data_IF_888056132553
#
_entry.id   IF_888056132553
#
_cell.length_a   1.000
_cell.length_b   1.000
_cell.length_c   1.000
_cell.angle_alpha   90.00
_cell.angle_beta   90.00
_cell.angle_gamma   90.00
#
_symmetry.space_group_name_H-M   'P 1'
#
loop_
_entity.id
_entity.type
_entity.pdbx_description
1 polymer ?
#
# COMPACT_ATOMS: atom_id res chain seq x y z
N UNK A 1 -1.46 5.07 -14.89
CA UNK A 1 -2.28 6.16 -14.08
C UNK A 1 -3.27 4.59 -13.59
N UNK A 2 -3.59 4.34 -12.37
CA UNK A 2 -4.23 2.88 -12.06
C UNK A 2 -5.55 3.71 -12.13
N UNK A 3 -6.44 3.41 -13.19
CA UNK A 3 -7.80 3.81 -13.17
C UNK A 3 -8.77 3.30 -12.31
N UNK A 4 -9.07 3.80 -10.82
CA UNK A 4 -10.13 2.71 -10.05
C UNK A 4 -11.59 3.30 -10.78
N UNK A 5 -12.38 2.46 -9.83
CA UNK A 5 -13.64 2.79 -10.11
C UNK A 5 -14.61 4.21 -9.55
N UNK A 6 -13.97 4.06 -8.54
CA UNK A 6 -14.78 5.45 -7.72
C UNK A 6 -13.14 6.22 -7.30
N UNK A 7 -13.53 7.43 -6.08
CA UNK A 7 -12.37 8.28 -5.73
C UNK A 7 -12.15 7.58 -4.61
N UNK A 8 -13.17 6.79 -3.46
CA UNK A 8 -12.96 6.53 -2.59
C UNK A 8 -11.82 5.44 -2.26
N UNK A 9 -11.66 4.32 -3.29
CA UNK A 9 -10.66 3.14 -3.67
C UNK A 9 -9.11 4.18 -4.38
N UNK A 10 -9.59 4.98 -4.73
CA UNK A 10 -8.26 5.75 -5.30
C UNK A 10 -7.71 6.87 -3.65
N UNK A 11 -8.46 7.48 -3.52
CA UNK A 11 -7.53 8.08 -1.98
C UNK A 11 -7.51 6.77 -0.99
N UNK A 12 -7.89 5.74 -1.09
CA UNK A 12 -7.40 4.40 -0.27
C UNK A 12 -5.91 3.73 -0.78
N UNK A 13 -6.04 3.78 -2.31
CA UNK A 13 -4.45 3.66 -2.83
C UNK A 13 -3.51 4.48 -2.63
N UNK A 14 -3.67 5.48 -2.39
CA UNK A 14 -2.90 6.77 -2.46
C UNK A 14 -2.15 6.62 -0.75
N UNK A 15 -3.13 6.49 -0.38
CA UNK A 15 -2.72 6.65 1.11
C UNK A 15 -1.99 5.84 1.28
N UNK A 16 -2.19 4.21 0.80
CA UNK A 16 -1.54 2.85 1.38
C UNK A 16 -0.05 3.06 0.44
N UNK A 17 -0.08 3.52 -0.70
CA UNK A 17 1.09 3.45 -0.86
C UNK A 17 2.17 4.67 -0.84
N UNK A 18 2.00 6.08 -0.21
CA UNK A 18 2.17 6.39 0.65
C UNK A 18 3.30 5.30 2.04
N UNK A 19 2.34 5.07 2.68
CA UNK A 19 2.95 3.95 4.09
C UNK A 19 3.73 3.34 3.16
N UNK A 20 3.04 2.56 2.32
CA UNK A 20 3.91 1.37 1.87
C UNK A 20 5.99 1.94 0.92
N UNK A 21 5.85 3.61 0.21
CA UNK A 21 6.73 3.90 0.59
C UNK A 21 7.79 4.31 1.71
N UNK A 22 7.01 4.59 2.75
CA UNK A 22 7.72 4.97 4.81
C UNK A 22 7.94 3.59 4.86
N UNK A 23 7.36 2.83 4.78
CA UNK A 23 7.86 1.36 5.32
C UNK A 23 9.40 0.89 4.37
N UNK A 24 9.02 0.75 2.88
CA UNK A 24 10.70 0.52 2.53
C UNK A 24 11.08 1.27 2.61
N UNK A 25 10.68 2.58 2.76
CA UNK A 25 12.82 3.54 2.85
C UNK A 25 12.38 3.88 4.41
N UNK A 26 12.35 2.60 5.53
CA UNK A 26 12.68 2.64 6.69
C UNK A 26 13.89 3.39 6.90
N UNK A 27 13.89 4.10 8.05
CA UNK A 27 15.17 4.63 8.83
C UNK A 27 15.91 3.78 9.47
N UNK A 28 15.32 2.72 9.41
CA UNK A 28 15.50 1.70 10.74
C UNK A 28 16.80 0.73 10.15
N UNK A 29 18.11 0.66 10.04
CA UNK A 29 19.27 -0.27 9.18
C UNK A 29 18.51 -1.96 9.22
N UNK A 30 17.81 -2.42 10.27
CA UNK A 30 17.42 -3.53 10.75
C UNK A 30 16.41 -4.14 9.61
N UNK A 31 15.39 -2.79 9.84
CA UNK A 31 14.08 -2.87 9.20
C UNK A 31 14.06 -2.98 7.42
N UNK A 32 15.07 -1.99 7.28
CA UNK A 32 15.47 -1.97 5.62
C UNK A 32 16.09 -2.95 5.05
N UNK A 33 17.69 -3.49 6.09
CA UNK A 33 17.93 -4.68 5.58
C UNK A 33 17.07 -5.96 5.34
N UNK A 34 16.16 -6.07 6.35
CA UNK A 34 15.36 -6.98 6.39
C UNK A 34 14.35 -6.91 5.17
N UNK A 35 13.89 -5.57 4.67
CA UNK A 35 13.26 -5.60 3.26
C UNK A 35 13.59 -5.99 2.28
N UNK A 36 14.96 -5.11 2.30
CA UNK A 36 15.76 -5.24 0.87
C UNK A 36 16.22 -6.66 0.85
N UNK A 37 16.59 -7.58 1.51
CA UNK A 37 16.86 -8.88 2.03
C UNK A 37 15.69 -9.93 0.86
N UNK A 38 14.34 -9.61 1.16
CA UNK A 38 13.11 -10.38 0.85
C UNK A 38 12.16 -9.34 -0.35
N UNK A 39 13.32 -8.35 -1.08
CA UNK A 39 12.28 -7.62 -1.65
C UNK A 39 11.70 -8.52 -3.33
N UNK A 40 12.28 -9.30 -3.48
CA UNK A 40 11.60 -10.23 -4.30
C UNK A 40 11.13 -11.57 -3.76
N UNK A 41 11.04 -11.54 -2.60
CA UNK A 41 9.68 -12.62 -1.86
C UNK A 41 8.24 -12.47 -2.00
N UNK A 42 7.48 -13.09 -2.58
CA UNK A 42 6.38 -12.59 -3.18
C UNK A 42 5.41 -12.46 -1.84
N UNK A 43 5.54 -13.73 -1.05
CA UNK A 43 5.15 -13.96 0.08
C UNK A 43 4.99 -12.56 1.37
N UNK A 44 6.47 -12.30 1.22
CA UNK A 44 6.64 -10.93 2.59
C UNK A 44 6.14 -9.88 1.64
N UNK A 45 6.71 -9.10 0.12
CA UNK A 45 5.89 -8.37 -0.33
C UNK A 45 4.16 -8.16 0.29
N UNK A 46 3.69 -9.28 -0.13
CA UNK A 46 2.12 -9.35 -0.07
C UNK A 46 1.82 -8.94 1.81
N UNK A 47 2.83 -9.61 2.23
CA UNK A 47 2.42 -9.19 3.37
C UNK A 47 2.76 -7.83 4.17
N UNK A 48 3.89 -7.28 3.35
CA UNK A 48 4.40 -5.42 3.55
C UNK A 48 3.55 -5.14 3.39
N UNK A 49 2.62 -4.86 1.65
CA UNK A 49 1.28 -4.31 1.28
C UNK A 49 0.38 -4.54 1.91
N UNK A 50 -0.03 -5.76 2.45
CA UNK A 50 -1.05 -6.11 3.82
C UNK A 50 -0.79 -4.92 4.82
N UNK A 51 0.12 -4.85 5.42
CA UNK A 51 0.68 -4.16 6.38
C UNK A 51 0.21 -2.44 6.20
N UNK A 52 0.40 -2.20 4.98
CA UNK A 52 0.87 -0.49 4.51
C UNK A 52 -0.72 -0.61 4.29
N UNK A 53 -1.88 -1.49 4.18
CA UNK A 53 -3.71 -1.51 3.58
C UNK A 53 -4.05 -1.46 4.86
N UNK A 54 -3.37 -1.61 5.74
CA UNK A 54 -4.23 -1.64 7.59
C UNK A 54 -3.72 -0.25 8.27
N UNK A 55 -2.56 0.17 7.83
CA UNK A 55 -1.91 1.20 8.44
C UNK A 55 -2.92 2.32 7.88
N UNK A 56 -2.93 2.69 6.10
CA UNK A 56 -3.63 3.05 5.81
C UNK A 56 -5.02 3.46 6.38
N UNK A 57 -5.97 2.35 6.19
CA UNK A 57 -7.20 2.42 6.92
C UNK A 57 -6.97 3.10 8.67
N UNK A 58 -6.81 2.66 9.27
CA UNK A 58 -6.53 3.09 10.92
C UNK A 58 -6.02 4.87 10.09
N UNK A 59 -4.97 5.12 9.36
CA UNK A 59 -5.17 6.65 9.27
C UNK A 59 -6.34 7.31 8.71
N UNK A 60 -6.88 6.65 7.44
CA UNK A 60 -8.12 7.22 7.34
C UNK A 60 -9.38 7.63 8.34
N UNK A 61 -9.65 6.37 8.87
CA UNK A 61 -10.57 6.07 9.87
C UNK A 61 -10.40 7.08 11.27
N UNK A 62 -8.98 7.53 11.26
CA UNK A 62 -8.72 8.30 12.64
C UNK A 62 -8.87 10.27 11.66
N UNK A 63 -8.58 10.11 10.43
CA UNK A 63 -8.94 11.44 10.22
C UNK A 63 -10.29 11.64 8.90
N UNK A 64 -9.67 11.34 8.18
CA UNK A 64 -10.36 11.92 6.89
C UNK A 64 -11.72 11.14 6.89
N UNK A 65 -12.32 10.09 7.27
CA UNK A 65 -13.52 8.87 7.04
C UNK A 65 -14.03 9.54 8.94
N UNK A 66 -14.21 10.18 9.46
CA UNK A 66 -14.60 9.99 11.17
C UNK A 66 -15.95 10.06 11.04
N UNK A 67 -16.77 10.69 10.21
CA UNK A 67 -18.03 10.58 10.02
C UNK A 67 -19.00 9.58 9.35
N UNK A 68 -18.15 8.83 8.27
CA UNK A 68 -19.18 7.91 7.31
C UNK A 68 -18.07 6.92 6.90
N UNK A 69 -16.93 5.90 7.44
CA UNK A 69 -16.29 5.45 7.82
C UNK A 69 -16.86 4.03 7.29
N UNK A 70 -17.53 3.56 7.61
CA UNK A 70 -18.34 2.20 7.10
C UNK A 70 -18.96 2.53 5.57
N UNK A 71 -19.27 3.25 5.14
CA UNK A 71 -19.78 3.73 3.83
C UNK A 71 -18.63 3.87 3.13
N UNK A 72 -17.44 5.05 3.50
CA UNK A 72 -16.18 4.55 2.56
C UNK A 72 -15.72 3.66 2.44
N UNK A 73 -15.85 2.87 3.77
CA UNK A 73 -15.02 1.27 3.75
C UNK A 73 -15.78 0.31 2.67
N UNK A 74 -16.90 0.19 2.67
CA UNK A 74 -17.24 -0.76 1.80
C UNK A 74 -17.36 -0.41 0.37
N UNK A 75 -17.29 0.98 -0.12
CA UNK A 75 -17.25 1.55 -1.22
C UNK A 75 -15.35 0.81 -1.69
N UNK A 76 -14.16 0.81 -0.88
CA UNK A 76 -12.87 0.12 -1.07
C UNK A 76 -12.99 -0.99 -2.24
N UNK A 77 -12.46 -0.72 -3.15
CA UNK A 77 -12.15 -2.44 -3.77
C UNK A 77 -10.88 -2.66 -3.26
N UNK A 78 -10.80 -3.18 -2.36
CA UNK A 78 -9.11 -3.47 -1.40
C UNK A 78 -8.52 -4.58 -2.71
N UNK A 79 -9.30 -5.22 -3.19
CA UNK A 79 -8.55 -6.33 -4.02
C UNK A 79 -7.87 -5.62 -5.52
N UNK A 80 -8.54 -4.59 -6.12
CA UNK A 80 -8.08 -3.75 -6.86
C UNK A 80 -7.31 -2.88 -6.24
N UNK A 81 -6.74 -2.40 -5.44
CA UNK A 81 -5.60 -1.56 -4.16
C UNK A 81 -4.70 -2.77 -4.32
N UNK A 82 -4.63 -3.98 -3.66
CA UNK A 82 -3.66 -4.59 -3.66
C UNK A 82 -2.54 -5.44 -4.15
N UNK A 83 -3.67 -5.86 -5.87
CA UNK A 83 -2.97 -5.64 -6.92
C UNK A 83 -2.34 -4.52 -7.70
N UNK A 84 -2.91 -3.17 -7.39
CA UNK A 84 -2.61 -1.92 -7.98
C UNK A 84 -0.92 -1.53 -7.47
N UNK A 85 -1.04 -1.97 -6.09
CA UNK A 85 0.43 -2.12 -5.42
C UNK A 85 1.12 -2.78 -5.45
N UNK A 86 0.90 -4.09 -5.76
CA UNK A 86 2.23 -5.16 -5.80
C UNK A 86 2.22 -5.18 -7.80
N UNK A 87 1.78 -4.61 -8.78
CA UNK A 87 2.33 -4.54 -9.72
C UNK A 87 3.62 -3.02 -9.66
N UNK A 88 2.88 -1.90 -8.75
CA UNK A 88 4.11 -0.86 -8.89
C UNK A 88 4.93 -0.98 -8.23
N UNK A 89 5.34 -1.80 -7.31
CA UNK A 89 6.23 -2.70 -6.50
C UNK A 89 7.15 -3.26 -7.54
N UNK A 90 6.75 -4.39 -8.26
CA UNK A 90 7.50 -5.43 -9.10
C UNK A 90 8.05 -4.47 -10.37
N UNK A 91 7.33 -3.59 -10.98
CA UNK A 91 7.58 -2.49 -11.95
C UNK A 91 8.81 -1.86 -11.35
N UNK A 92 9.02 -0.99 -10.32
CA UNK A 92 9.80 -0.11 -9.64
C UNK A 92 11.15 -1.14 -9.66
N UNK A 93 10.74 -2.48 -9.09
CA UNK A 93 12.23 -2.99 -8.97
C UNK A 93 12.67 -3.59 -10.21
N UNK A 94 11.68 -3.96 -11.43
CA UNK A 94 11.90 -3.95 -12.51
C UNK A 94 13.45 -2.81 -13.11
N UNK A 95 12.48 -1.65 -13.63
CA UNK A 95 13.06 -0.79 -13.60
C UNK A 95 14.38 -0.56 -12.55
N UNK A 96 14.67 -0.59 -11.45
CA UNK A 96 15.98 -0.82 -10.67
C UNK A 96 17.52 -1.79 -10.67
N UNK A 97 16.89 -2.74 -11.45
CA UNK A 97 17.52 -3.90 -11.97
C UNK A 97 18.31 -3.70 -13.48
N UNK A 98 17.69 -2.93 -14.45
CA UNK A 98 18.18 -2.68 -15.65
C UNK A 98 18.83 -1.31 -15.98
#
# INVERSE_FOLDING_TARGET
MNTFKNKTTEIFYVVSLHIYAELFNSKDKTTSNMIMTHVMDHEFVCRLIDLAMRNAEKHLLKKAWKKNAAEKLSEVDFKGVKQALAKMHYTVLAESIC
#
